data_IF_782321627171
#
_entry.id   IF_782321627171
#
_cell.length_a   1.000
_cell.length_b   1.000
_cell.length_c   1.000
_cell.angle_alpha   90.00
_cell.angle_beta   90.00
_cell.angle_gamma   90.00
#
_symmetry.space_group_name_H-M   'P 1'
#
loop_
_entity.id
_entity.type
_entity.pdbx_description
1 polymer ?
#
# COMPACT_ATOMS: atom_id res chain seq x y z
N UNK A 1 -10.76 -6.91 1.40
CA UNK A 1 -10.12 -7.76 0.91
C UNK A 1 -8.72 -6.49 0.13
N UNK A 2 -7.31 -7.51 0.20
CA UNK A 2 -6.64 -6.87 -0.87
C UNK A 2 -6.51 -7.85 -1.99
N UNK A 3 -6.77 -7.24 -3.14
CA UNK A 3 -5.98 -7.92 -4.34
C UNK A 3 -4.84 -7.57 -5.17
N UNK A 4 -4.07 -7.02 -3.94
CA UNK A 4 -2.77 -6.57 -4.56
C UNK A 4 -1.79 -7.04 -2.95
N UNK A 5 -0.69 -7.93 -3.66
CA UNK A 5 0.71 -8.43 -2.78
C UNK A 5 1.36 -7.29 -2.65
N UNK A 6 1.65 -6.46 -1.16
CA UNK A 6 3.02 -5.66 -1.25
C UNK A 6 3.84 -6.06 -0.60
N UNK A 7 5.10 -5.99 -1.18
CA UNK A 7 6.32 -6.65 -0.91
C UNK A 7 7.49 -5.19 -0.80
N UNK A 8 7.36 -4.78 0.30
CA UNK A 8 9.07 -4.28 0.86
C UNK A 8 9.99 -5.07 0.89
N UNK A 9 11.06 -4.45 -0.12
CA UNK A 9 12.29 -5.12 -0.15
C UNK A 9 13.40 -4.54 0.26
N UNK A 10 13.95 -4.98 1.37
CA UNK A 10 14.91 -4.62 2.43
C UNK A 10 15.95 -5.30 1.85
N UNK A 11 17.47 -4.66 0.91
CA UNK A 11 18.58 -5.26 0.53
C UNK A 11 19.35 -5.37 1.57
N UNK A 12 19.74 -5.04 2.70
CA UNK A 12 20.30 -4.62 3.76
C UNK A 12 19.91 -6.32 4.58
N UNK A 13 18.98 -6.67 4.89
CA UNK A 13 18.80 -8.22 4.83
C UNK A 13 18.85 -9.47 4.00
N UNK A 14 19.98 -9.74 3.63
CA UNK A 14 20.40 -10.81 2.93
C UNK A 14 20.00 -12.12 3.43
N UNK A 15 19.27 -13.19 2.72
CA UNK A 15 18.62 -14.38 3.46
C UNK A 15 20.37 -15.66 3.32
N UNK A 16 20.98 -16.05 4.62
CA UNK A 16 21.87 -17.08 4.52
C UNK A 16 22.03 -17.69 3.11
N UNK A 17 22.96 -17.76 2.97
CA UNK A 17 23.45 -18.52 1.39
C UNK A 17 23.29 -17.73 0.12
N UNK A 18 22.53 -16.15 -0.14
CA UNK A 18 22.63 -15.82 -1.11
C UNK A 18 23.63 -14.80 -1.10
N UNK A 19 24.35 -14.91 -2.50
CA UNK A 19 25.88 -14.47 -2.18
C UNK A 19 25.37 -13.16 -3.06
N UNK A 20 25.77 -11.95 -2.39
CA UNK A 20 25.95 -10.78 -3.44
C UNK A 20 27.57 -10.76 -3.93
N UNK A 21 27.67 -10.29 -4.96
CA UNK A 21 28.74 -9.84 -5.41
C UNK A 21 28.85 -8.85 -4.50
N UNK A 22 30.75 -8.56 -4.35
CA UNK A 22 31.04 -7.31 -4.02
C UNK A 22 30.80 -6.15 -5.00
N UNK A 23 30.35 -5.36 -4.18
CA UNK A 23 30.22 -3.78 -5.36
C UNK A 23 28.95 -4.11 -6.31
N UNK A 24 28.20 -4.93 -6.02
CA UNK A 24 26.98 -4.74 -6.98
C UNK A 24 26.16 -3.27 -6.48
N UNK A 25 25.77 -2.60 -7.40
CA UNK A 25 24.56 -1.33 -7.27
C UNK A 25 23.43 -2.01 -7.02
N UNK A 26 22.50 -1.18 -5.48
CA UNK A 26 21.20 -1.58 -5.74
C UNK A 26 20.34 -1.62 -6.51
N UNK A 27 20.28 -1.03 -7.98
CA UNK A 27 19.79 -1.33 -9.07
C UNK A 27 19.74 -2.47 -9.75
N UNK A 28 21.20 -2.67 -9.81
CA UNK A 28 21.83 -4.02 -9.95
C UNK A 28 21.42 -5.34 -8.98
N UNK A 29 21.02 -5.19 -7.98
CA UNK A 29 20.51 -6.50 -6.86
C UNK A 29 18.96 -6.56 -7.14
N UNK A 30 18.52 -5.19 -7.31
CA UNK A 30 16.70 -5.29 -7.75
C UNK A 30 16.49 -5.93 -8.96
N UNK A 31 17.40 -5.24 -10.04
CA UNK A 31 17.24 -6.04 -11.26
C UNK A 31 17.13 -7.70 -11.31
N UNK A 32 18.46 -8.56 -10.50
CA UNK A 32 18.39 -9.84 -10.39
C UNK A 32 16.88 -9.98 -9.80
N UNK A 33 16.93 -9.50 -8.67
CA UNK A 33 15.72 -9.97 -7.78
C UNK A 33 14.05 -10.14 -9.16
N UNK A 34 14.07 -8.73 -9.13
CA UNK A 34 13.07 -9.13 -10.61
C UNK A 34 12.89 -10.20 -11.47
N UNK A 35 13.97 -10.81 -11.67
CA UNK A 35 14.26 -11.86 -12.37
C UNK A 35 13.98 -12.95 -12.26
N UNK A 36 15.00 -13.03 -10.82
CA UNK A 36 14.29 -14.55 -9.89
C UNK A 36 13.06 -14.62 -9.65
N UNK A 37 12.23 -13.60 -9.54
CA UNK A 37 10.77 -13.51 -9.13
C UNK A 37 9.97 -14.37 -10.47
N UNK A 38 10.05 -13.43 -11.65
CA UNK A 38 9.85 -14.00 -12.48
C UNK A 38 10.28 -14.96 -13.17
N UNK A 39 11.52 -15.70 -12.63
CA UNK A 39 11.49 -17.21 -12.58
C UNK A 39 10.86 -17.97 -12.10
N UNK A 40 10.41 -17.99 -10.96
CA UNK A 40 9.81 -18.18 -9.80
C UNK A 40 8.55 -18.31 -10.58
N UNK A 41 7.51 -17.68 -10.54
CA UNK A 41 6.69 -17.34 -11.00
C UNK A 41 6.22 -18.67 -12.47
N UNK A 42 7.01 -18.40 -13.34
CA UNK A 42 6.78 -19.66 -14.70
C UNK A 42 7.28 -20.54 -14.44
N UNK A 43 8.67 -21.13 -13.44
CA UNK A 43 8.58 -22.35 -13.18
C UNK A 43 7.26 -22.98 -12.05
N UNK A 44 6.20 -22.08 -11.43
CA UNK A 44 4.96 -22.65 -11.10
C UNK A 44 4.16 -22.59 -11.87
N UNK A 45 4.32 -22.36 -12.90
CA UNK A 45 3.38 -22.37 -14.08
C UNK A 45 2.45 -20.98 -13.76
N UNK A 46 2.60 -20.53 -13.44
CA UNK A 46 1.81 -19.29 -13.52
C UNK A 46 1.96 -17.99 -15.07
N UNK A 47 1.04 -17.44 -15.43
CA UNK A 47 1.04 -16.64 -16.59
C UNK A 47 0.92 -15.55 -15.82
N UNK A 48 2.28 -14.14 -15.90
CA UNK A 48 1.83 -12.66 -15.89
C UNK A 48 2.05 -11.80 -16.91
N UNK A 49 2.54 -10.70 -16.33
CA UNK A 49 2.21 -9.50 -17.17
C UNK A 49 3.03 -8.49 -16.68
N UNK A 50 4.44 -8.01 -17.09
CA UNK A 50 5.02 -6.65 -16.23
C UNK A 50 4.10 -5.95 -16.33
N UNK A 51 3.61 -5.05 -15.47
CA UNK A 51 2.81 -4.02 -15.60
C UNK A 51 3.80 -2.39 -15.47
N UNK A 52 3.62 -2.27 -17.18
CA UNK A 52 4.55 -1.17 -17.92
C UNK A 52 2.77 -0.05 -18.10
N UNK A 53 3.02 0.87 -17.14
CA UNK A 53 1.91 2.13 -17.46
C UNK A 53 2.98 2.99 -18.24
N UNK A 54 2.69 3.54 -19.53
CA UNK A 54 3.07 4.24 -20.68
C UNK A 54 3.64 5.46 -19.50
N UNK A 55 3.06 5.94 -19.01
CA UNK A 55 3.13 7.49 -18.10
C UNK A 55 4.22 6.49 -16.60
N UNK A 56 4.51 5.82 -16.19
CA UNK A 56 5.13 5.21 -15.01
C UNK A 56 5.90 3.49 -15.47
N UNK A 57 6.85 4.19 -16.72
CA UNK A 57 7.84 2.84 -17.05
C UNK A 57 8.20 2.04 -15.82
N UNK A 58 8.27 0.76 -15.21
CA UNK A 58 8.98 0.11 -14.49
C UNK A 58 10.77 0.59 -14.22
N UNK A 59 11.17 1.05 -14.66
CA UNK A 59 12.45 1.85 -15.00
C UNK A 59 12.41 2.75 -13.71
N UNK A 60 11.32 3.36 -13.38
CA UNK A 60 11.20 4.62 -12.65
C UNK A 60 12.05 3.91 -11.20
N UNK A 61 12.77 5.25 -10.91
CA UNK A 61 13.36 5.38 -9.32
C UNK A 61 14.66 3.95 -9.46
N UNK A 62 15.41 3.77 -10.39
CA UNK A 62 16.25 3.47 -10.41
C UNK A 62 16.26 1.17 -10.23
N UNK A 63 14.56 0.63 -10.18
CA UNK A 63 14.32 -0.49 -10.37
C UNK A 63 13.66 -0.35 -8.58
N UNK A 64 13.62 0.57 -7.94
CA UNK A 64 12.95 0.44 -6.42
C UNK A 64 11.48 0.17 -6.51
N UNK A 65 10.81 0.32 -7.86
CA UNK A 65 9.47 -0.10 -7.92
C UNK A 65 9.07 -1.24 -9.05
N UNK A 66 8.63 -2.10 -8.68
CA UNK A 66 8.08 -3.44 -9.75
C UNK A 66 6.74 -3.93 -9.26
N UNK A 67 6.26 -4.12 -10.78
CA UNK A 67 4.89 -5.10 -10.76
C UNK A 67 5.00 -6.12 -11.42
N UNK A 68 4.09 -6.69 -11.11
CA UNK A 68 3.55 -8.18 -12.15
C UNK A 68 1.94 -8.61 -11.59
N UNK A 69 1.63 -8.50 -13.06
CA UNK A 69 0.40 -8.84 -13.18
C UNK A 69 0.10 -10.15 -13.15
N UNK A 70 -0.17 -10.86 -12.12
CA UNK A 70 -0.39 -12.28 -11.92
C UNK A 70 -1.64 -13.19 -12.79
N UNK A 71 -1.71 -13.52 -13.53
CA UNK A 71 -3.33 -14.23 -14.26
C UNK A 71 -3.29 -15.23 -12.80
N UNK A 72 -4.86 -15.51 -13.18
CA UNK A 72 -5.30 -16.74 -12.15
C UNK A 72 -6.19 -17.46 -12.90
N UNK A 73 -6.87 -18.70 -12.68
CA UNK A 73 -8.23 -19.14 -13.40
C UNK A 73 -9.33 -18.51 -12.12
N UNK A 74 -10.42 -17.56 -12.65
CA UNK A 74 -11.55 -17.56 -12.37
C UNK A 74 -12.51 -18.15 -11.97
N UNK A 75 -13.04 -19.15 -11.09
CA UNK A 75 -13.77 -20.24 -11.22
C UNK A 75 -15.04 -19.50 -10.42
N UNK A 76 -15.30 -18.60 -10.19
CA UNK A 76 -16.79 -17.42 -10.03
C UNK A 76 -16.68 -16.48 -10.85
N UNK A 77 -17.55 -16.06 -11.74
CA UNK A 77 -18.02 -14.73 -11.92
C UNK A 77 -18.17 -13.81 -10.79
N UNK A 78 -17.47 -12.56 -10.90
CA UNK A 78 -17.61 -11.31 -10.30
C UNK A 78 -18.88 -10.44 -10.79
N UNK A 79 -19.96 -10.90 -9.70
CA UNK A 79 -21.43 -10.23 -10.94
C UNK A 79 -21.09 -8.88 -10.27
N UNK A 80 -20.40 -8.39 -9.28
CA UNK A 80 -20.15 -6.86 -9.16
C UNK A 80 -19.22 -6.28 -10.47
N UNK A 81 -18.33 -6.88 -10.94
CA UNK A 81 -17.65 -6.18 -12.18
C UNK A 81 -16.51 -5.35 -11.27
N UNK A 82 -16.29 -5.95 -10.17
CA UNK A 82 -15.32 -4.87 -9.48
C UNK A 82 -13.91 -5.42 -8.41
N UNK A 83 -14.01 -6.46 -8.65
CA UNK A 83 -12.77 -7.59 -8.76
C UNK A 83 -11.91 -7.52 -10.11
N UNK A 84 -10.51 -7.35 -10.01
CA UNK A 84 -9.46 -7.59 -10.61
C UNK A 84 -9.44 -9.00 -11.47
N UNK A 85 -9.37 -9.45 -13.04
CA UNK A 85 -8.80 -10.46 -13.46
C UNK A 85 -7.65 -11.47 -12.72
N UNK A 86 -6.95 -10.38 -12.06
CA UNK A 86 -5.11 -10.46 -11.55
C UNK A 86 -4.85 -10.02 -10.28
N UNK A 87 -4.19 -10.97 -9.66
CA UNK A 87 -3.51 -10.72 -8.66
C UNK A 87 -2.47 -9.38 -9.14
N UNK A 88 -2.48 -8.15 -8.49
CA UNK A 88 -0.91 -7.75 -8.77
C UNK A 88 -0.07 -7.55 -7.33
N UNK A 89 1.26 -8.10 -8.32
CA UNK A 89 2.57 -8.31 -6.91
C UNK A 89 3.41 -7.26 -7.27
N UNK A 90 3.24 -6.36 -6.34
CA UNK A 90 4.02 -4.98 -6.00
C UNK A 90 5.50 -5.18 -5.12
N UNK A 91 6.20 -4.86 -5.68
CA UNK A 91 7.94 -5.25 -4.86
C UNK A 91 8.16 -3.23 -5.03
N UNK A 92 8.34 -2.58 -3.86
CA UNK A 92 9.27 -1.82 -3.63
C UNK A 92 10.14 -1.97 -2.40
N UNK A 93 11.15 -1.47 -2.89
CA UNK A 93 12.61 -1.13 -2.15
C UNK A 93 12.73 -0.15 -1.30
N UNK A 94 11.31 0.39 -0.05
CA UNK A 94 11.23 1.08 0.82
C UNK A 94 11.27 0.77 2.15
N UNK A 95 12.80 0.31 2.72
CA UNK A 95 12.88 -0.07 4.52
C UNK A 95 12.04 0.11 4.99
N UNK A 96 11.29 -0.24 6.14
CA UNK A 96 10.23 0.00 6.98
C UNK A 96 11.23 0.92 7.72
N UNK A 97 10.46 1.89 8.71
CA UNK A 97 10.74 2.40 9.89
C UNK A 97 10.60 2.01 10.93
N UNK A 98 9.82 0.66 11.21
CA UNK A 98 9.67 0.41 12.33
C UNK A 98 10.02 -0.52 12.41
N UNK A 99 10.34 -1.83 13.28
CA UNK A 99 11.04 -2.92 13.53
C UNK A 99 9.85 -3.74 12.85
N UNK A 100 9.96 -4.56 12.11
CA UNK A 100 9.41 -5.53 11.35
C UNK A 100 8.69 -6.42 12.31
N UNK A 101 7.36 -7.49 12.16
CA UNK A 101 6.41 -8.41 13.40
C UNK A 101 5.95 -9.53 12.25
N UNK A 102 7.10 -10.81 12.68
CA UNK A 102 6.74 -12.13 12.30
C UNK A 102 5.08 -12.19 12.55
N UNK A 103 5.16 -12.57 11.28
CA UNK A 103 3.08 -12.84 10.79
C UNK A 103 3.22 -14.54 10.21
N UNK A 104 2.15 -15.25 10.84
CA UNK A 104 1.88 -16.75 10.48
C UNK A 104 0.99 -16.11 9.16
N UNK A 105 0.86 -17.10 7.97
CA UNK A 105 0.50 -16.93 7.09
C UNK A 105 -0.46 -18.12 6.81
N UNK A 106 -1.26 -18.14 6.05
CA UNK A 106 -2.27 -19.50 5.75
C UNK A 106 -3.64 -18.96 4.83
N UNK A 107 -4.09 -19.95 4.62
CA UNK A 107 -5.24 -20.44 3.97
C UNK A 107 -6.44 -19.24 4.48
N UNK A 108 -6.77 -18.62 3.99
CA UNK A 108 -8.36 -17.92 4.69
C UNK A 108 -9.39 -18.57 4.65
N UNK A 109 -9.54 -19.57 3.72
CA UNK A 109 -10.80 -21.06 3.67
C UNK A 109 -10.54 -21.90 5.09
N UNK A 110 -8.65 -22.19 5.49
CA UNK A 110 -8.84 -22.96 7.01
C UNK A 110 -9.41 -22.22 8.22
N UNK A 111 -9.96 -21.34 8.02
CA UNK A 111 -10.83 -20.98 9.06
C UNK A 111 -12.41 -21.15 8.91
N UNK A 112 -12.96 -21.40 7.67
CA UNK A 112 -14.51 -22.29 7.97
C UNK A 112 -14.12 -23.63 7.74
N UNK A 113 -13.23 -24.43 6.68
CA UNK A 113 -12.91 -25.96 6.59
C UNK A 113 -11.77 -26.10 7.14
N UNK A 114 -12.01 -27.08 8.16
CA UNK A 114 -11.09 -27.68 8.98
C UNK A 114 -10.15 -28.21 7.87
N UNK A 115 -8.60 -28.53 7.83
CA UNK A 115 -8.02 -30.02 6.95
C UNK A 115 -6.78 -30.69 8.09
N UNK A 116 -6.42 -31.60 7.63
CA UNK A 116 -5.76 -32.25 8.54
C UNK A 116 -4.37 -31.47 8.66
N UNK A 117 -4.18 -30.80 7.64
CA UNK A 117 -2.81 -30.09 7.78
C UNK A 117 -2.61 -28.72 6.85
N UNK A 118 -2.99 -27.61 7.54
CA UNK A 118 -3.16 -26.12 6.95
C UNK A 118 -1.63 -26.06 6.35
N UNK A 119 -1.52 -25.67 5.47
CA UNK A 119 0.44 -24.79 5.67
C UNK A 119 -0.31 -23.51 5.76
N UNK A 120 0.90 -23.40 6.65
CA UNK A 120 1.31 -22.23 7.08
C UNK A 120 2.71 -21.96 6.65
N UNK A 121 3.03 -20.94 7.24
CA UNK A 121 4.26 -20.20 7.47
C UNK A 121 4.32 -18.71 7.85
N UNK A 122 5.58 -18.27 8.35
CA UNK A 122 5.69 -17.35 8.96
C UNK A 122 6.72 -16.44 7.81
N UNK A 123 6.16 -15.32 7.83
CA UNK A 123 6.69 -13.68 7.15
C UNK A 123 7.02 -13.31 8.21
N UNK A 124 8.03 -12.00 7.73
CA UNK A 124 8.34 -10.35 8.19
C UNK A 124 7.67 -9.71 7.63
N UNK A 125 5.92 -8.88 8.45
CA UNK A 125 5.37 -8.06 8.05
C UNK A 125 5.95 -6.46 8.65
N UNK A 126 5.56 -5.14 8.08
CA UNK A 126 5.01 -3.82 8.59
C UNK A 126 4.08 -4.19 9.62
N UNK A 127 4.67 -3.13 10.23
CA UNK A 127 3.71 -3.29 11.51
C UNK A 127 2.52 -2.51 10.87
N UNK A 128 1.48 -2.50 12.16
CA UNK A 128 -0.03 -1.66 11.56
C UNK A 128 0.48 -0.56 11.86
N UNK A 129 1.08 -0.14 12.71
CA UNK A 129 1.33 1.10 13.41
C UNK A 129 2.22 2.09 12.03
N UNK A 130 3.10 1.06 11.17
CA UNK A 130 3.75 2.13 9.93
C UNK A 130 2.70 2.00 9.04
N UNK A 131 1.42 1.16 8.69
CA UNK A 131 0.86 0.73 7.88
C UNK A 131 -0.33 1.69 7.98
N UNK A 132 -0.45 2.20 9.04
CA UNK A 132 -1.75 3.48 10.14
C UNK A 132 -1.09 4.52 9.29
N UNK A 133 0.01 4.82 9.47
CA UNK A 133 0.88 6.34 9.08
C UNK A 133 1.47 6.17 7.37
N UNK A 134 1.46 5.05 7.33
CA UNK A 134 1.66 5.19 4.99
C UNK A 134 0.47 5.53 4.42
N UNK A 135 -1.03 4.87 5.05
CA UNK A 135 -2.07 4.81 4.44
C UNK A 135 -2.54 6.44 4.84
N UNK A 136 -2.41 6.76 5.51
CA UNK A 136 -2.82 8.31 6.04
C UNK A 136 -1.99 9.03 5.14
N UNK A 137 -1.19 9.29 5.14
CA UNK A 137 -0.04 10.06 4.32
C UNK A 137 -0.30 9.98 2.99
N UNK A 138 0.03 8.80 2.38
CA UNK A 138 -0.33 8.08 0.93
C UNK A 138 -2.09 8.77 0.13
N UNK A 139 -3.07 9.17 1.10
CA UNK A 139 -4.33 9.18 0.74
C UNK A 139 -3.83 11.05 0.50
N UNK A 140 -3.64 11.68 1.78
CA UNK A 140 -3.07 12.88 1.87
C UNK A 140 -2.69 13.82 0.86
N UNK A 141 -1.40 13.14 0.54
CA UNK A 141 -0.48 13.64 -0.54
C UNK A 141 -0.62 12.99 -2.08
N UNK A 142 -1.72 12.45 -2.18
CA UNK A 142 -2.36 11.90 -3.59
C UNK A 142 -3.48 12.75 -3.79
N UNK A 143 -4.37 13.06 -3.09
CA UNK A 143 -5.27 13.96 -3.01
C UNK A 143 -4.65 15.44 -3.43
N UNK A 144 -3.58 15.57 -2.83
CA UNK A 144 -3.41 17.59 -2.83
C UNK A 144 -2.78 17.20 -4.24
N UNK A 145 -2.01 16.05 -4.51
CA UNK A 145 -1.26 16.54 -5.85
C UNK A 145 -1.90 16.38 -7.24
N UNK A 146 -3.58 15.48 -6.63
CA UNK A 146 -4.56 15.48 -7.95
C UNK A 146 -4.90 16.63 -7.61
N UNK A 147 -5.74 17.09 -6.96
CA UNK A 147 -6.78 18.32 -6.62
C UNK A 147 -5.79 19.71 -7.03
N UNK A 148 -4.31 19.87 -6.87
CA UNK A 148 -3.36 20.76 -7.59
C UNK A 148 -2.74 20.90 -8.94
N UNK A 149 -3.59 19.71 -9.60
CA UNK A 149 -3.46 19.30 -10.93
C UNK A 149 -2.12 19.46 -10.77
N UNK A 150 -1.03 18.60 -10.34
CA UNK A 150 0.28 17.89 -10.48
C UNK A 150 0.09 16.58 -10.92
N UNK A 151 -0.90 15.97 -10.73
CA UNK A 151 -1.02 14.44 -11.34
C UNK A 151 -0.78 14.15 -12.81
N UNK A 152 0.14 13.13 -13.26
CA UNK A 152 -0.13 12.86 -14.62
C UNK A 152 -1.08 11.54 -14.54
N UNK A 153 -2.01 11.44 -15.82
CA UNK A 153 -2.62 10.35 -15.77
C UNK A 153 -4.23 10.48 -14.64
N UNK A 154 -4.91 9.37 -14.88
CA UNK A 154 -6.22 9.25 -13.68
C UNK A 154 -5.97 9.14 -12.52
N UNK A 155 -6.82 9.61 -11.73
CA UNK A 155 -6.72 9.60 -10.61
C UNK A 155 -7.16 8.26 -9.68
N UNK A 156 -6.34 7.77 -8.94
CA UNK A 156 -6.62 6.24 -8.24
C UNK A 156 -7.66 6.35 -7.39
N UNK A 157 -9.02 5.79 -7.98
CA UNK A 157 -10.29 5.66 -6.82
C UNK A 157 -10.32 4.73 -5.60
N UNK A 158 -9.14 3.85 -5.87
CA UNK A 158 -9.26 2.59 -4.82
C UNK A 158 -8.29 3.62 -3.81
N UNK A 159 -7.71 4.69 -3.42
CA UNK A 159 -7.14 5.15 -2.75
C UNK A 159 -8.12 5.54 -1.47
N UNK A 160 -9.49 5.33 -1.78
CA UNK A 160 -10.60 5.33 -0.51
C UNK A 160 -10.39 4.19 0.52
N UNK A 161 -9.92 3.01 0.15
CA UNK A 161 -9.81 2.09 0.99
C UNK A 161 -8.89 2.94 1.66
N UNK A 162 -8.25 3.30 1.53
CA UNK A 162 -7.11 4.17 3.10
C UNK A 162 -8.14 4.60 3.76
N UNK A 163 -9.09 5.13 3.65
CA UNK A 163 -10.46 5.56 4.68
C UNK A 163 -10.63 4.87 5.75
N UNK A 164 -11.17 3.36 4.95
CA UNK A 164 -11.79 1.83 5.82
C UNK A 164 -10.67 1.26 6.42
N UNK A 165 -9.53 1.68 5.61
CA UNK A 165 -8.29 0.48 6.60
C UNK A 165 -7.80 1.48 7.95
N UNK A 166 -7.67 2.79 7.72
CA UNK A 166 -7.54 3.45 9.27
C UNK A 166 -8.72 3.33 9.99
N UNK A 167 -9.94 3.38 9.49
CA UNK A 167 -11.47 3.52 10.53
C UNK A 167 -10.99 1.80 10.86
N UNK A 168 -10.66 0.87 10.14
CA UNK A 168 -10.39 -0.78 10.90
C UNK A 168 -9.34 -0.80 11.81
N UNK A 169 -8.24 -0.11 11.31
CA UNK A 169 -6.74 -0.32 12.21
C UNK A 169 -7.23 0.46 13.70
N UNK A 170 -7.90 1.58 13.68
CA UNK A 170 -8.06 2.35 14.97
C UNK A 170 -9.29 1.41 16.04
N UNK A 171 -10.16 0.82 15.28
CA UNK A 171 -11.22 -0.49 16.30
C UNK A 171 -10.55 -1.80 16.60
N UNK A 172 -9.30 -2.10 15.57
CA UNK A 172 -8.79 -3.61 16.30
C UNK A 172 -7.29 -3.45 16.61
N UNK A 173 -6.90 -2.42 16.59
CA UNK A 173 -5.56 -1.90 16.91
C UNK A 173 -5.76 -0.60 17.84
N UNK A 174 -5.89 0.20 18.34
CA UNK A 174 -6.03 1.39 18.83
C UNK A 174 -4.77 1.77 19.03
N UNK A 175 -4.01 1.05 19.61
CA UNK A 175 -2.39 1.41 20.89
C UNK A 175 -1.56 1.08 19.22
N UNK A 176 -1.61 1.56 18.15
CA UNK A 176 -1.31 1.50 16.89
C UNK A 176 -0.99 3.24 16.50
N UNK A 177 -2.03 4.19 16.76
CA UNK A 177 -1.48 5.54 16.86
C UNK A 177 -0.64 6.07 17.51
N UNK A 178 0.09 6.09 18.73
CA UNK A 178 0.85 6.64 18.91
C UNK A 178 2.65 5.98 18.63
N UNK A 179 3.08 4.79 18.06
CA UNK A 179 4.34 4.48 17.19
C UNK A 179 4.06 4.91 16.13
N UNK A 180 3.13 4.94 15.07
CA UNK A 180 2.66 5.51 13.65
C UNK A 180 2.92 7.19 14.39
N UNK A 181 2.60 8.20 15.54
CA UNK A 181 2.84 9.50 15.59
C UNK A 181 4.37 9.61 15.46
N UNK A 182 4.93 8.41 16.15
CA UNK A 182 6.42 8.80 16.53
C UNK A 182 7.33 9.04 15.28
N UNK A 183 6.77 8.03 14.08
CA UNK A 183 7.54 8.19 12.79
C UNK A 183 6.91 8.53 11.76
N UNK A 184 5.99 9.18 12.13
CA UNK A 184 5.12 9.92 10.61
C UNK A 184 5.82 11.19 10.45
N UNK A 185 6.79 12.50 11.06
CA UNK A 185 7.81 13.15 10.50
C UNK A 185 8.51 12.71 9.17
N UNK A 186 9.34 11.49 10.12
CA UNK A 186 9.97 10.52 9.21
C UNK A 186 9.93 9.92 8.03
N UNK A 187 8.10 9.65 7.48
CA UNK A 187 7.73 8.95 6.30
C UNK A 187 7.44 10.42 5.98
N UNK A 188 7.20 11.70 5.84
CA UNK A 188 6.47 12.66 5.46
C UNK A 188 8.19 12.84 4.83
N UNK A 189 8.89 13.48 5.70
CA UNK A 189 11.02 13.41 4.91
C UNK A 189 11.16 12.78 4.08
N UNK A 190 10.84 11.44 3.83
CA UNK A 190 11.14 10.37 2.54
C UNK A 190 10.12 10.52 1.81
N UNK A 191 8.98 11.00 1.89
CA UNK A 191 7.81 10.94 1.03
C UNK A 191 8.65 12.22 -0.21
N UNK A 192 8.91 13.67 0.16
CA UNK A 192 9.47 14.99 0.03
C UNK A 192 10.69 14.71 -0.57
N UNK A 193 11.21 13.23 -0.48
CA UNK A 193 12.59 12.58 -0.96
C UNK A 193 12.35 11.95 -2.36
N UNK A 194 12.06 11.31 -1.73
CA UNK A 194 11.51 10.40 -3.48
C UNK A 194 10.37 10.75 -3.92
N UNK A 195 9.46 11.72 -3.80
CA UNK A 195 8.24 12.44 -4.88
C UNK A 195 8.92 13.73 -5.41
N UNK A 196 10.08 14.03 -5.44
CA UNK A 196 10.78 15.38 -5.48
C UNK A 196 10.60 16.18 -6.76
N UNK A 197 9.83 17.25 -7.11
CA UNK A 197 9.81 17.77 -8.21
C UNK A 197 8.59 17.09 -8.74
N UNK A 198 7.80 16.59 -8.16
CA UNK A 198 6.36 15.86 -8.83
C UNK A 198 5.33 17.11 -8.23
N UNK A 199 5.59 17.42 -7.06
CA UNK A 199 4.78 18.55 -6.61
C UNK A 199 5.38 19.66 -5.95
N UNK A 200 5.67 20.75 -6.35
CA UNK A 200 6.69 21.77 -6.05
C UNK A 200 5.85 21.99 -4.58
N UNK A 201 5.14 22.03 -4.35
CA UNK A 201 4.41 22.88 -3.00
C UNK A 201 4.77 21.76 -1.96
N UNK A 202 4.40 20.41 -2.32
CA UNK A 202 4.46 19.53 -1.21
C UNK A 202 6.38 19.64 -1.02
N UNK A 203 6.96 20.27 -2.00
CA UNK A 203 8.38 20.07 -2.14
C UNK A 203 9.16 21.08 -1.05
N UNK A 204 8.03 21.81 -0.87
CA UNK A 204 8.22 23.21 -0.10
C UNK A 204 7.94 23.42 0.94
N UNK A 205 6.70 23.00 1.61
CA UNK A 205 6.05 22.85 2.86
C UNK A 205 4.83 21.62 2.45
N UNK A 206 5.11 20.35 2.93
CA UNK A 206 4.74 19.29 2.41
C UNK A 206 3.42 19.33 3.86
N UNK A 207 3.65 19.90 5.31
CA UNK A 207 2.34 19.74 6.42
C UNK A 207 1.50 20.89 6.31
N UNK A 208 1.81 22.11 5.33
CA UNK A 208 0.53 23.29 5.23
C UNK A 208 -0.04 22.12 3.64
N UNK A 209 0.75 21.59 2.65
CA UNK A 209 -0.29 20.33 1.63
C UNK A 209 -1.12 19.49 2.32
N UNK A 210 -0.49 18.89 3.26
CA UNK A 210 -1.52 17.45 4.27
C UNK A 210 -2.63 18.62 4.69
N UNK A 211 -2.37 19.34 5.48
CA UNK A 211 -3.64 19.56 6.22
C UNK A 211 -4.27 20.68 5.57
N UNK A 212 -4.41 21.35 4.45
CA UNK A 212 -4.93 21.37 3.31
C UNK A 212 -5.99 20.35 2.64
N UNK A 213 -5.30 19.35 2.61
CA UNK A 213 -5.57 18.15 1.70
C UNK A 213 -6.69 17.54 2.47
N UNK A 214 -6.60 17.22 3.90
CA UNK A 214 -7.36 17.03 4.76
C UNK A 214 -8.47 17.85 5.04
N UNK A 215 -8.06 18.95 4.92
CA UNK A 215 -9.64 20.17 5.24
C UNK A 215 -10.42 19.83 3.72
N UNK A 216 -9.71 19.73 2.43
CA UNK A 216 -10.26 19.63 1.40
C UNK A 216 -11.27 18.12 1.51
N UNK A 217 -10.36 17.33 1.72
CA UNK A 217 -11.03 15.73 1.66
C UNK A 217 -12.38 15.89 2.42
N UNK A 218 -12.64 16.54 3.26
CA UNK A 218 -13.83 16.33 4.08
C UNK A 218 -15.06 16.56 3.60
N UNK A 219 -14.52 17.50 2.08
CA UNK A 219 -15.96 17.95 1.24
C UNK A 219 -16.04 17.30 0.16
N UNK A 220 -15.07 16.28 -0.29
CA UNK A 220 -15.07 15.54 -1.35
C UNK A 220 -15.85 14.51 -1.59
N UNK A 221 -17.04 14.78 -2.25
CA UNK A 221 -17.92 14.25 -2.77
C UNK A 221 -17.62 12.70 -3.29
N UNK A 222 -16.71 13.04 -4.12
CA UNK A 222 -16.05 11.93 -5.12
C UNK A 222 -15.42 10.80 -4.62
N UNK A 223 -14.73 11.07 -3.39
CA UNK A 223 -14.24 10.46 -2.45
C UNK A 223 -15.35 9.00 -1.66
N UNK A 224 -16.56 10.26 -1.11
CA UNK A 224 -18.04 9.09 -0.89
C UNK A 224 -18.49 8.72 -1.67
N UNK A 225 -18.75 8.82 -3.18
CA UNK A 225 -19.18 8.56 -4.15
C UNK A 225 -18.31 6.99 -4.66
N UNK A 226 -17.08 7.01 -4.25
CA UNK A 226 -15.91 6.02 -4.65
C UNK A 226 -16.01 4.78 -3.46
N UNK A 227 -16.18 5.63 -2.23
CA UNK A 227 -16.54 4.15 -1.30
C UNK A 227 -17.62 3.79 -1.45
N UNK A 228 -18.78 4.29 -1.66
CA UNK A 228 -20.30 3.65 -1.86
C UNK A 228 -20.50 2.81 -2.95
N UNK A 229 -19.66 2.87 -4.02
CA UNK A 229 -19.62 2.06 -5.29
C UNK A 229 -18.61 1.12 -5.75
N UNK A 230 -16.89 1.49 -4.85
CA UNK A 230 -16.42 0.53 -5.39
C UNK A 230 -15.87 -0.35 -3.98
N UNK A 231 -15.57 0.65 -3.24
CA UNK A 231 -15.38 -0.26 -1.66
C UNK A 231 -16.37 -1.22 -0.99
N UNK A 232 -17.17 -0.32 -0.91
CA UNK A 232 -18.38 -1.25 0.10
C UNK A 232 -18.76 -2.58 -0.53
N UNK A 233 -18.87 -2.49 -1.68
CA UNK A 233 -19.29 -4.37 -2.30
C UNK A 233 -18.30 -5.14 -1.86
N UNK A 234 -17.37 -4.95 -1.79
CA UNK A 234 -15.87 -5.71 -1.63
C UNK A 234 -16.24 -6.03 0.18
N UNK A 235 -16.51 -5.40 1.06
CA UNK A 235 -16.88 -5.62 2.31
C UNK A 235 -17.55 -6.72 2.40
N UNK A 236 -16.44 -7.63 3.27
CA UNK A 236 -17.04 -8.97 3.74
C UNK A 236 -17.88 -8.98 4.61
N UNK A 237 -17.61 -8.12 5.70
CA UNK A 237 -18.66 -7.96 7.24
C UNK A 237 -20.36 -7.63 6.63
N UNK A 238 -21.02 -8.36 7.53
CA UNK A 238 -22.36 -8.54 7.21
C UNK A 238 -22.82 -6.79 7.71
N UNK A 239 -21.97 -5.95 8.47
CA UNK A 239 -22.22 -4.79 8.99
C UNK A 239 -21.47 -4.38 8.27
N UNK A 240 -21.92 -3.36 7.71
CA UNK A 240 -21.16 -2.56 6.58
C UNK A 240 -20.85 -1.10 7.42
N UNK A 241 -19.95 -0.61 7.30
CA UNK A 241 -19.67 0.89 8.04
C UNK A 241 -20.14 1.82 6.82
N UNK A 242 -20.89 3.18 7.37
CA UNK A 242 -20.92 4.52 6.47
C UNK A 242 -20.01 4.54 5.84
N UNK A 243 -19.83 5.75 5.26
CA UNK A 243 -18.16 6.39 4.66
C UNK A 243 -18.05 7.46 5.96
N UNK A 244 -18.98 8.40 6.38
CA UNK A 244 -18.74 9.15 7.43
C UNK A 244 -18.14 8.55 8.62
N UNK A 245 -18.65 7.02 8.94
CA UNK A 245 -17.95 6.46 10.01
C UNK A 245 -16.84 6.98 9.91
N UNK A 246 -16.34 5.81 8.79
CA UNK A 246 -15.16 5.70 8.65
C UNK A 246 -13.92 7.09 8.46
N UNK A 247 -14.66 8.02 7.75
CA UNK A 247 -13.79 9.26 7.30
C UNK A 247 -13.48 9.96 8.60
N UNK A 248 -14.55 10.28 9.51
CA UNK A 248 -14.60 10.43 11.08
C UNK A 248 -12.97 10.03 11.49
N UNK A 249 -12.69 8.97 11.65
CA UNK A 249 -11.68 7.92 12.16
C UNK A 249 -10.69 8.50 11.63
N UNK A 250 -10.36 8.27 10.33
CA UNK A 250 -9.12 8.93 9.25
C UNK A 250 -9.22 10.26 9.81
N UNK A 251 -10.16 11.50 9.86
CA UNK A 251 -9.73 12.50 9.89
C UNK A 251 -9.49 12.86 11.56
N UNK A 252 -9.81 12.27 12.00
CA UNK A 252 -8.77 12.30 13.89
C UNK A 252 -7.94 11.81 14.02
N UNK A 253 -7.35 10.71 13.03
CA UNK A 253 -6.47 9.99 13.26
C UNK A 253 -5.09 10.74 12.08
N UNK A 254 -5.44 11.60 11.09
CA UNK A 254 -4.87 12.45 10.46
C UNK A 254 -4.86 13.57 10.90
N UNK A 255 -5.67 14.08 12.01
CA UNK A 255 -5.43 15.35 12.52
C UNK A 255 -4.01 14.83 13.82
N UNK A 256 -4.35 13.71 14.42
CA UNK A 256 -3.15 13.58 15.56
C UNK A 256 -2.33 13.48 14.43
N UNK A 257 -1.70 12.90 13.70
CA UNK A 257 -0.29 12.54 13.32
C UNK A 257 -0.06 13.49 12.98
N UNK A 258 -0.62 14.48 12.44
CA UNK A 258 -0.31 16.09 11.95
C UNK A 258 0.00 17.01 12.82
N UNK A 259 -0.59 16.71 13.76
CA UNK A 259 0.03 18.03 15.04
C UNK A 259 0.83 17.31 16.04
N UNK A 260 1.66 15.79 16.02
CA UNK A 260 2.89 15.53 16.61
C UNK A 260 3.79 15.43 15.58
N UNK A 261 3.74 16.07 14.74
CA UNK A 261 5.11 16.09 13.63
C UNK A 261 5.62 17.88 13.36
N UNK A 262 4.83 18.82 14.66
CA UNK A 262 5.22 20.07 15.22
C UNK A 262 5.49 19.97 16.65
#
# INVERSE_FOLDING_TARGET
MSEDIDIKVVLEHIPEGYALEKGQTDRARLGRLHQEVQALLTGMGFEYVVHEDEDNPMSRDNRRYYCLLVSYAAHFQDVAGVLRPQLKLEMIHRPPLLAVEAREMGYMLDQFVPRDAPQRFSMPCITVAETLAEKVLSLLRRCAWHWDGCQRGEFDRALVRHVYDVWRITQSQPGALDPAGEIFAALVAKDVEEFRGQHPEFDKDPYAVLQRALAASAKDEGLEADFERRLKPLLYSAEKPDYATCYSAFANVAQNLLNRAF
#
